data_IF_890107170683
#
_entry.id   IF_890107170683
#
_cell.length_a   1.000
_cell.length_b   1.000
_cell.length_c   1.000
_cell.angle_alpha   90.00
_cell.angle_beta   90.00
_cell.angle_gamma   90.00
#
_symmetry.space_group_name_H-M   'P 1'
#
loop_
_entity.id
_entity.type
_entity.pdbx_description
1 polymer ?
#
# COMPACT_ATOMS: atom_id res chain seq x y z
N UNK A 1 9.70 -8.52 -17.58
CA UNK A 1 8.39 -9.26 -17.53
C UNK A 1 8.72 -10.39 -18.06
N UNK A 2 9.80 -10.97 -19.42
CA UNK A 2 10.01 -12.48 -19.78
C UNK A 2 10.62 -13.68 -18.27
N UNK A 3 11.27 -12.97 -16.98
CA UNK A 3 11.73 -13.53 -15.92
C UNK A 3 10.28 -13.64 -15.03
N UNK A 4 9.23 -12.78 -15.01
CA UNK A 4 8.31 -12.94 -14.14
C UNK A 4 7.17 -14.03 -14.68
N UNK A 5 7.13 -14.03 -15.63
CA UNK A 5 6.44 -14.96 -16.69
C UNK A 5 7.03 -16.90 -16.49
N UNK A 6 8.39 -16.75 -16.81
CA UNK A 6 8.97 -17.79 -16.36
C UNK A 6 8.83 -18.38 -15.15
N UNK A 7 9.18 -17.79 -13.70
CA UNK A 7 8.91 -17.66 -12.49
C UNK A 7 7.30 -17.90 -12.69
N UNK A 8 6.30 -17.76 -12.72
CA UNK A 8 5.11 -18.07 -12.83
C UNK A 8 4.72 -19.11 -13.63
N UNK A 9 5.43 -19.90 -14.45
CA UNK A 9 5.09 -20.83 -14.89
C UNK A 9 5.69 -22.28 -14.73
N UNK A 10 6.89 -22.03 -14.23
CA UNK A 10 7.86 -23.16 -13.26
C UNK A 10 6.44 -24.02 -12.50
N UNK A 11 6.74 -25.05 -12.45
CA UNK A 11 6.15 -26.20 -11.79
C UNK A 11 6.65 -25.94 -10.09
N UNK A 12 5.39 -26.10 -9.33
CA UNK A 12 5.69 -26.09 -8.38
C UNK A 12 6.15 -24.34 -7.52
N UNK A 13 6.02 -23.31 -8.39
CA UNK A 13 6.30 -22.40 -8.16
C UNK A 13 4.97 -21.27 -7.84
N UNK A 14 4.84 -20.66 -6.85
CA UNK A 14 4.05 -19.58 -6.52
C UNK A 14 4.47 -18.21 -6.64
N UNK A 15 3.84 -17.64 -7.31
CA UNK A 15 4.39 -16.00 -7.54
C UNK A 15 3.60 -15.17 -7.21
N UNK A 16 3.93 -14.11 -6.23
CA UNK A 16 3.14 -12.84 -6.34
C UNK A 16 3.74 -11.42 -6.75
N UNK A 17 3.13 -10.62 -7.18
CA UNK A 17 3.18 -9.04 -6.82
C UNK A 17 2.78 -8.48 -5.83
N UNK A 18 3.28 -7.64 -4.85
CA UNK A 18 2.86 -6.86 -3.66
C UNK A 18 2.77 -5.69 -3.60
N UNK A 19 2.29 -4.63 -3.93
CA UNK A 19 2.18 -3.13 -4.63
C UNK A 19 1.47 -2.38 -3.24
N UNK A 20 1.96 -1.16 -3.07
CA UNK A 20 0.85 0.38 -2.99
C UNK A 20 0.53 0.65 -3.78
N UNK A 21 0.28 0.30 -5.57
CA UNK A 21 -0.55 0.84 -6.32
C UNK A 21 -1.73 0.67 -6.50
N UNK A 22 -2.73 1.12 -7.67
CA UNK A 22 -3.93 0.82 -7.36
C UNK A 22 -4.15 -0.58 -7.93
N UNK A 23 -5.18 -1.47 -8.07
CA UNK A 23 -5.66 -2.73 -8.53
C UNK A 23 -5.49 -2.26 -10.56
N UNK A 24 -6.15 -1.12 -10.62
CA UNK A 24 -6.30 -0.89 -12.07
C UNK A 24 -4.61 -1.02 -12.53
N UNK A 25 -3.85 -0.04 -12.24
CA UNK A 25 -2.25 -0.40 -12.52
C UNK A 25 -1.52 -1.56 -12.97
N UNK A 26 -1.74 -2.37 -11.64
CA UNK A 26 -1.42 -3.62 -11.34
C UNK A 26 -1.73 -4.80 -12.51
N UNK A 27 -2.95 -4.46 -12.66
CA UNK A 27 -4.39 -5.30 -13.73
C UNK A 27 -3.73 -4.93 -14.95
N UNK A 28 -3.23 -3.73 -15.16
CA UNK A 28 -2.58 -3.11 -16.65
C UNK A 28 -1.36 -3.83 -16.92
N UNK A 29 -0.58 -3.85 -15.99
CA UNK A 29 1.04 -4.32 -16.54
C UNK A 29 1.05 -5.86 -15.82
N UNK A 30 0.47 -6.31 -15.34
CA UNK A 30 0.68 -7.80 -15.29
C UNK A 30 -0.08 -8.61 -15.26
N UNK A 31 -1.62 -7.96 -15.47
CA UNK A 31 -2.44 -8.96 -15.62
C UNK A 31 -2.95 -9.91 -16.09
N UNK A 32 -2.06 -10.45 -17.35
CA UNK A 32 -1.85 -11.26 -18.32
C UNK A 32 -0.40 -12.34 -17.73
N UNK A 33 0.03 -11.98 -16.55
CA UNK A 33 1.01 -12.87 -15.85
C UNK A 33 0.32 -13.99 -15.34
N UNK A 34 1.28 -15.24 -15.36
CA UNK A 34 0.46 -16.25 -14.26
C UNK A 34 1.09 -16.49 -12.89
N UNK A 35 0.65 -14.91 -12.72
CA UNK A 35 1.31 -14.41 -11.00
C UNK A 35 -0.33 -14.36 -10.27
N UNK A 36 -0.05 -14.39 -8.56
CA UNK A 36 -0.98 -13.53 -8.05
C UNK A 36 -1.04 -12.12 -7.42
N UNK A 37 -1.73 -10.92 -7.64
CA UNK A 37 -1.58 -9.39 -7.75
C UNK A 37 -2.00 -9.25 -6.48
N UNK A 38 -1.47 -8.24 -5.29
CA UNK A 38 -1.77 -7.87 -4.34
C UNK A 38 -1.49 -6.25 -3.82
N UNK A 39 -3.10 -5.38 -4.19
CA UNK A 39 -3.01 -3.95 -4.66
C UNK A 39 -3.25 -2.95 -3.35
N UNK A 40 -2.43 -2.03 -3.55
CA UNK A 40 -3.08 -1.08 -2.20
C UNK A 40 -2.89 -1.59 -0.74
N UNK A 41 -1.44 -2.36 -1.02
CA UNK A 41 -0.71 -2.67 0.32
C UNK A 41 -1.58 -4.03 0.62
N UNK A 42 -2.60 -4.00 0.32
CA UNK A 42 -3.23 -6.01 0.76
C UNK A 42 -4.52 -5.68 0.57
N UNK A 43 -5.13 -4.42 0.44
CA UNK A 43 -6.72 -4.21 0.09
C UNK A 43 -7.31 -5.14 -0.51
N UNK A 44 -6.41 -5.41 -2.00
CA UNK A 44 -7.15 -6.21 -2.94
C UNK A 44 -5.87 -7.32 -3.12
N UNK A 45 -6.21 -8.47 -3.57
CA UNK A 45 -5.80 -9.60 -3.69
C UNK A 45 -6.41 -10.55 -4.96
N UNK A 46 -5.96 -10.68 -6.04
CA UNK A 46 -6.46 -11.38 -7.61
C UNK A 46 -5.20 -12.58 -7.19
N UNK A 47 -5.80 -13.73 -6.65
CA UNK A 47 -5.15 -15.19 -7.17
C UNK A 47 -4.56 -15.09 -8.71
N UNK A 48 -3.52 -16.29 -8.86
CA UNK A 48 -3.50 -16.60 -10.34
C UNK A 48 -4.13 -16.86 -11.00
N UNK A 49 -5.20 -16.56 -12.11
CA UNK A 49 -6.30 -16.72 -12.81
C UNK A 49 -7.45 -17.28 -12.16
N UNK A 50 -7.63 -15.90 -10.96
CA UNK A 50 -9.08 -15.91 -10.11
C UNK A 50 -9.46 -14.32 -10.45
N UNK A 51 -10.17 -13.74 -9.67
CA UNK A 51 -10.83 -12.72 -10.03
C UNK A 51 -10.29 -12.00 -9.17
N UNK A 52 -10.53 -10.24 -8.64
CA UNK A 52 -9.97 -9.36 -7.41
C UNK A 52 -11.08 -9.81 -6.61
N UNK A 53 -10.83 -9.75 -5.24
CA UNK A 53 -11.35 -9.62 -4.11
C UNK A 53 -10.81 -8.62 -3.01
N UNK A 54 -11.49 -8.37 -1.78
CA UNK A 54 -10.89 -7.77 -0.90
C UNK A 54 -10.54 -8.93 0.32
N UNK A 55 -9.77 -8.63 0.90
CA UNK A 55 -8.65 -9.50 2.27
C UNK A 55 -10.01 -9.26 3.28
N UNK A 56 -10.34 -7.95 3.22
CA UNK A 56 -11.40 -8.00 4.21
C UNK A 56 -12.29 -6.36 4.26
N UNK A 57 -13.64 -6.54 4.71
CA UNK A 57 -14.48 -5.37 4.40
C UNK A 57 -13.70 -3.99 4.91
N UNK A 58 -13.52 -3.13 4.39
CA UNK A 58 -12.82 -1.56 5.29
C UNK A 58 -14.27 -0.39 4.72
N UNK A 59 -13.85 0.34 6.00
CA UNK A 59 -14.80 1.60 5.88
C UNK A 59 -13.81 2.43 5.43
N UNK A 60 -14.85 3.37 4.26
CA UNK A 60 -14.19 4.43 3.68
C UNK A 60 -14.57 6.21 4.49
N UNK A 61 -15.67 5.98 5.36
CA UNK A 61 -16.72 7.32 5.78
C UNK A 61 -15.31 8.19 6.59
N UNK A 62 -14.08 7.79 7.02
CA UNK A 62 -12.78 8.34 7.69
C UNK A 62 -12.63 9.69 6.70
N UNK A 63 -12.25 9.16 5.28
CA UNK A 63 -11.87 9.94 4.17
C UNK A 63 -13.09 11.33 4.05
N UNK A 64 -13.98 11.41 4.77
CA UNK A 64 -14.72 12.55 4.72
C UNK A 64 -14.31 13.79 5.34
N UNK A 65 -13.90 13.12 6.96
CA UNK A 65 -13.20 13.96 8.04
C UNK A 65 -11.42 14.54 7.56
N UNK A 66 -10.80 13.15 6.81
CA UNK A 66 -9.33 13.11 6.89
C UNK A 66 -8.90 14.22 5.49
N UNK A 67 -10.22 14.21 4.32
CA UNK A 67 -9.81 14.40 3.44
C UNK A 67 -9.32 16.45 3.31
N UNK A 68 -10.29 16.98 4.00
CA UNK A 68 -10.73 18.02 4.15
C UNK A 68 -9.37 18.99 4.87
N UNK A 69 -9.17 18.18 5.65
CA UNK A 69 -7.22 18.48 6.50
C UNK A 69 -6.59 18.62 5.39
N UNK A 70 -6.22 17.07 4.58
CA UNK A 70 -5.01 16.85 3.51
C UNK A 70 -5.48 18.39 2.86
N UNK A 71 -6.75 18.73 2.37
CA UNK A 71 -6.69 19.46 1.07
C UNK A 71 -5.99 20.85 1.74
N UNK A 72 -6.68 21.34 2.97
CA UNK A 72 -5.74 22.60 3.19
C UNK A 72 -4.50 22.32 3.52
N UNK A 73 -3.82 21.24 3.92
CA UNK A 73 -2.03 21.60 3.32
C UNK A 73 -1.99 21.39 1.64
N UNK A 74 -2.50 21.38 1.19
CA UNK A 74 -2.27 20.91 -0.61
C UNK A 74 -2.35 22.66 -0.48
N UNK A 75 -3.26 22.92 -0.13
CA UNK A 75 -3.40 24.99 -0.46
C UNK A 75 -2.72 25.20 0.26
N UNK A 76 -1.79 25.64 1.33
CA UNK A 76 -1.31 25.81 1.83
C UNK A 76 0.70 25.64 1.53
N UNK A 77 0.77 24.76 0.47
CA UNK A 77 2.03 24.94 0.12
C UNK A 77 1.88 24.11 -1.03
N UNK A 78 2.11 25.33 -2.31
CA UNK A 78 2.32 25.37 -3.51
C UNK A 78 3.64 24.19 -4.38
N UNK A 79 2.98 23.07 -5.10
CA UNK A 79 3.62 21.76 -5.16
C UNK A 79 3.28 20.39 -4.47
N UNK A 80 2.57 20.59 -3.48
CA UNK A 80 2.00 19.75 -3.10
C UNK A 80 0.53 19.14 -3.98
N UNK A 81 0.72 17.88 -3.76
CA UNK A 81 -1.05 17.35 -3.83
C UNK A 81 -1.24 16.15 -3.10
N UNK A 82 -2.89 16.25 -3.06
CA UNK A 82 -3.56 15.18 -2.84
C UNK A 82 -3.74 14.13 -3.60
N UNK A 83 -3.39 13.04 -3.23
CA UNK A 83 -3.65 11.74 -4.17
C UNK A 83 -4.97 11.14 -3.68
N UNK A 84 -6.10 10.78 -4.11
CA UNK A 84 -7.00 9.73 -3.65
C UNK A 84 -7.18 8.44 -4.26
N UNK A 85 -6.97 7.32 -3.29
CA UNK A 85 -7.28 5.92 -3.57
C UNK A 85 -8.14 5.60 -3.51
N UNK A 86 -8.82 4.13 -3.37
CA UNK A 86 -10.17 3.25 -2.97
C UNK A 86 -9.95 3.43 -1.50
N UNK A 87 -9.32 3.04 -0.68
CA UNK A 87 -9.13 3.08 0.97
C UNK A 87 -7.87 3.66 0.91
N UNK A 88 -7.36 4.60 0.77
CA UNK A 88 -6.24 5.57 1.40
C UNK A 88 -6.08 7.13 0.70
N UNK A 89 -5.75 8.09 1.50
CA UNK A 89 -5.41 9.32 0.95
C UNK A 89 -3.91 9.72 0.92
N UNK A 90 -3.52 10.01 0.09
CA UNK A 90 -1.79 10.18 0.22
C UNK A 90 -2.00 11.68 -0.13
N UNK A 91 -0.90 12.61 1.04
CA UNK A 91 -0.22 13.74 0.62
C UNK A 91 1.08 13.98 0.48
N UNK A 92 1.19 14.29 -0.74
CA UNK A 92 2.88 14.45 -1.76
C UNK A 92 3.06 15.43 -1.53
N UNK A 93 4.13 15.79 -1.31
CA UNK A 93 5.42 16.79 -1.09
C UNK A 93 6.62 16.97 -1.87
N UNK A 94 7.12 16.08 -2.82
CA UNK A 94 8.16 15.78 -3.34
C UNK A 94 8.32 17.14 -4.49
N UNK A 95 7.70 17.82 -4.78
CA UNK A 95 7.33 19.08 -5.59
C UNK A 95 7.24 20.26 -5.17
N UNK A 96 6.94 20.43 -3.66
CA UNK A 96 7.18 21.40 -2.98
C UNK A 96 8.39 22.41 -2.67
N UNK A 97 8.26 23.58 -2.18
CA UNK A 97 9.65 24.07 -1.72
C UNK A 97 10.35 23.52 -0.75
N UNK A 98 11.79 22.86 -0.95
CA UNK A 98 12.20 21.91 -0.28
C UNK A 98 12.81 22.41 1.56
N UNK A 99 12.01 23.73 2.15
CA UNK A 99 12.78 24.26 2.92
C UNK A 99 11.32 24.62 3.85
N UNK A 100 10.11 24.61 3.10
CA UNK A 100 8.82 24.83 3.74
C UNK A 100 8.11 23.50 3.84
N UNK A 101 8.58 22.30 2.98
CA UNK A 101 7.90 21.23 2.73
C UNK A 101 8.24 20.28 4.22
N UNK A 102 8.86 20.29 5.24
CA UNK A 102 9.39 19.46 6.34
C UNK A 102 8.78 20.57 7.16
N UNK A 103 8.71 21.45 7.21
CA UNK A 103 7.50 22.28 8.59
C UNK A 103 6.37 21.66 8.75
N UNK A 104 5.70 22.05 6.96
CA UNK A 104 4.31 21.61 6.83
C UNK A 104 4.07 20.32 6.92
N UNK A 105 4.83 19.11 6.54
CA UNK A 105 4.78 17.77 6.74
C UNK A 105 4.68 17.32 8.05
N UNK A 106 5.79 18.29 8.86
CA UNK A 106 5.49 17.72 10.62
C UNK A 106 4.31 18.66 10.97
N UNK A 107 3.47 19.33 11.08
CA UNK A 107 2.35 20.00 10.95
C UNK A 107 1.36 19.54 10.88
N UNK A 108 1.29 18.99 9.24
CA UNK A 108 0.25 17.89 9.03
C UNK A 108 0.07 16.72 10.04
N UNK A 109 1.54 16.18 10.64
CA UNK A 109 1.43 14.80 11.35
C UNK A 109 1.16 14.99 12.72
N UNK A 110 1.29 16.00 13.36
CA UNK A 110 0.77 16.40 14.91
C UNK A 110 -1.14 16.49 14.34
N UNK A 111 -1.10 17.15 13.52
CA UNK A 111 -2.89 17.41 13.78
C UNK A 111 -3.48 16.09 12.94
N UNK A 112 -3.10 15.32 12.43
CA UNK A 112 -3.50 14.15 11.95
C UNK A 112 -3.31 13.09 12.83
N UNK A 113 -2.02 13.06 13.71
CA UNK A 113 -2.18 12.42 15.13
C UNK A 113 -3.39 12.76 15.98
N UNK A 114 -4.22 14.28 16.21
CA UNK A 114 -4.82 14.40 16.55
C UNK A 114 -6.25 13.73 16.36
N UNK A 115 -6.38 13.63 14.75
CA UNK A 115 -7.94 13.67 14.65
C UNK A 115 -7.85 12.58 14.54
N UNK A 116 -6.68 11.29 14.40
CA UNK A 116 -6.99 10.00 14.27
C UNK A 116 -7.36 9.05 14.91
N UNK A 117 -7.12 10.00 16.44
CA UNK A 117 -7.01 8.92 17.70
C UNK A 117 -8.18 8.12 17.74
N UNK A 118 -9.22 7.99 17.81
CA UNK A 118 -10.59 7.63 17.48
C UNK A 118 -11.29 6.99 16.22
N UNK A 119 -10.38 7.10 15.67
CA UNK A 119 -11.10 6.54 14.19
C UNK A 119 -9.94 5.50 13.51
N UNK A 120 -10.20 3.95 13.04
CA UNK A 120 -9.41 2.76 12.73
C UNK A 120 -8.46 2.96 11.58
N UNK A 121 -7.65 4.06 11.50
CA UNK A 121 -6.67 4.33 10.66
C UNK A 121 -5.49 4.40 11.06
N UNK A 122 -4.38 4.35 10.34
CA UNK A 122 -2.96 4.84 10.63
C UNK A 122 -2.62 5.85 9.87
N UNK A 123 -1.43 6.90 10.25
CA UNK A 123 -0.72 7.97 9.72
C UNK A 123 0.63 7.31 9.13
N UNK A 124 1.26 7.37 7.89
CA UNK A 124 2.52 7.20 7.64
C UNK A 124 3.09 7.87 7.09
N UNK A 125 4.40 8.05 7.24
CA UNK A 125 5.33 8.98 7.16
C UNK A 125 5.85 8.31 5.80
N UNK A 126 6.37 8.34 4.47
CA UNK A 126 6.99 7.71 3.36
C UNK A 126 8.15 9.07 2.79
N UNK A 127 8.59 8.74 1.98
CA UNK A 127 9.56 9.58 0.95
C UNK A 127 9.24 10.47 0.47
N UNK A 128 8.63 11.84 1.35
CA UNK A 128 8.30 13.30 0.46
C UNK A 128 6.61 12.40 0.11
N UNK A 129 5.79 11.85 0.90
CA UNK A 129 4.75 11.61 1.26
C UNK A 129 3.64 11.08 2.61
N UNK A 130 3.14 11.35 2.98
CA UNK A 130 1.91 10.99 4.10
C UNK A 130 1.13 10.52 3.42
N UNK A 131 0.66 9.53 3.75
CA UNK A 131 -0.33 8.70 3.51
C UNK A 131 -1.38 8.08 5.16
N UNK A 132 -2.31 8.63 4.77
CA UNK A 132 -3.66 8.07 5.93
C UNK A 132 -4.50 6.56 5.33
N UNK A 133 -4.59 5.60 5.95
CA UNK A 133 -5.24 4.08 5.32
C UNK A 133 -5.79 3.44 6.63
N UNK A 134 -6.58 2.31 6.30
CA UNK A 134 -7.18 1.75 7.56
C UNK A 134 -6.17 1.26 7.98
N UNK A 135 -5.89 1.19 9.52
CA UNK A 135 -5.23 0.13 10.09
C UNK A 135 -5.25 -1.26 9.83
N UNK A 136 -4.18 -2.07 10.42
CA UNK A 136 -3.81 -3.42 9.85
C UNK A 136 -4.24 -4.49 8.23
N UNK A 137 -3.93 -3.14 7.47
CA UNK A 137 -3.62 -3.47 6.36
C UNK A 137 -2.20 -3.13 5.88
N UNK A 138 -1.46 -4.81 5.62
CA UNK A 138 0.04 -4.23 5.08
C UNK A 138 0.69 -5.39 4.27
N UNK A 139 1.47 -4.82 3.55
CA UNK A 139 1.80 -5.83 2.73
C UNK A 139 2.40 -7.30 3.34
N UNK A 140 2.66 -7.52 4.68
CA UNK A 140 3.15 -8.96 5.55
C UNK A 140 1.23 -9.45 5.85
N UNK A 141 0.71 -9.02 6.01
CA UNK A 141 -0.41 -9.41 6.70
C UNK A 141 -1.03 -9.99 4.84
N UNK A 142 -0.84 -9.62 3.98
CA UNK A 142 -1.61 -9.47 2.68
C UNK A 142 -0.97 -11.04 2.19
N UNK A 143 0.42 -11.34 2.31
CA UNK A 143 1.48 -12.33 2.00
C UNK A 143 0.77 -13.59 3.05
N UNK A 144 0.64 -13.19 4.39
CA UNK A 144 0.15 -14.59 5.07
C UNK A 144 -1.24 -14.99 4.53
N UNK A 145 -2.23 -13.95 4.19
CA UNK A 145 -3.30 -14.29 3.49
C UNK A 145 -3.25 -15.19 2.55
N UNK A 146 -2.31 -14.63 1.35
CA UNK A 146 -2.41 -15.48 0.40
C UNK A 146 -1.79 -16.53 0.81
N UNK A 147 -0.57 -16.80 1.78
CA UNK A 147 0.25 -18.03 1.60
C UNK A 147 -1.38 -19.23 2.60
N UNK A 148 -2.28 -18.43 2.89
CA UNK A 148 -3.30 -19.57 3.13
C UNK A 148 -3.17 -20.79 4.06
N UNK A 149 -1.93 -20.81 5.33
CA UNK A 149 -1.16 -21.64 5.58
C UNK A 149 -0.30 -22.44 5.17
N UNK A 150 -0.71 -22.47 3.85
CA UNK A 150 0.49 -23.41 2.91
C UNK A 150 1.41 -23.26 3.96
N UNK A 151 2.56 -24.34 3.66
CA UNK A 151 3.91 -24.57 4.12
C UNK A 151 5.15 -24.59 2.95
N UNK A 152 5.12 -23.70 2.07
CA UNK A 152 6.41 -23.97 1.19
C UNK A 152 7.79 -24.48 1.80
N UNK A 153 8.25 -25.10 0.88
CA UNK A 153 9.86 -25.50 1.50
C UNK A 153 10.55 -24.42 1.19
N UNK A 154 10.29 -23.14 0.59
CA UNK A 154 11.41 -22.15 0.17
C UNK A 154 10.28 -20.41 0.17
N UNK A 155 10.57 -19.94 0.65
CA UNK A 155 10.43 -18.24 0.70
C UNK A 155 11.47 -17.39 -0.04
N UNK A 156 11.07 -16.46 -1.21
CA UNK A 156 11.95 -15.32 -1.44
C UNK A 156 11.39 -14.07 -1.61
N UNK A 157 11.29 -12.87 -0.51
CA UNK A 157 10.80 -12.04 -1.03
C UNK A 157 11.77 -10.97 -1.21
N UNK A 158 11.56 -10.05 -2.07
CA UNK A 158 12.55 -8.98 -2.32
C UNK A 158 11.67 -7.98 -2.24
N UNK A 159 11.85 -6.43 -2.02
CA UNK A 159 11.44 -5.16 -2.04
C UNK A 159 12.59 -3.99 -1.47
N UNK A 160 12.22 -2.71 -1.96
CA UNK A 160 13.62 -1.85 -1.80
C UNK A 160 12.57 -1.06 -0.76
N UNK A 161 11.60 -0.73 -0.71
CA UNK A 161 10.46 0.26 0.45
C UNK A 161 10.43 -0.19 1.44
N UNK A 162 10.54 0.69 2.65
CA UNK A 162 10.20 0.08 3.89
C UNK A 162 9.54 -0.37 4.35
N UNK A 163 7.98 -0.56 3.28
CA UNK A 163 6.71 -0.77 3.62
C UNK A 163 7.02 -2.52 3.31
N UNK A 164 8.29 -2.71 2.93
CA UNK A 164 8.81 -4.20 2.58
C UNK A 164 9.08 -4.67 3.78
N UNK A 165 9.27 -4.15 4.92
CA UNK A 165 10.12 -4.77 6.33
C UNK A 165 8.47 -5.53 6.71
N UNK A 166 7.30 -4.59 6.87
CA UNK A 166 5.86 -5.90 6.98
C UNK A 166 6.18 -7.07 6.14
N UNK A 167 6.40 -6.89 5.04
CA UNK A 167 6.38 -7.88 4.40
C UNK A 167 7.39 -8.94 5.06
N UNK A 168 8.53 -8.52 5.27
CA UNK A 168 9.85 -9.88 5.51
C UNK A 168 9.40 -10.09 6.93
N UNK A 169 9.07 -9.49 7.72
CA UNK A 169 8.89 -9.34 9.44
C UNK A 169 7.54 -10.69 9.50
N UNK A 170 6.68 -10.49 8.37
CA UNK A 170 5.33 -11.72 8.61
C UNK A 170 5.74 -13.04 8.19
N UNK A 171 7.10 -13.09 7.00
CA UNK A 171 6.96 -14.23 6.26
C UNK A 171 8.00 -15.26 7.69
N UNK A 172 7.44 -16.41 7.29
CA UNK A 172 8.00 -17.39 8.57
C UNK A 172 9.52 -17.76 7.94
N UNK A 173 10.91 -17.85 9.39
CA UNK A 173 12.02 -18.11 8.85
C UNK A 173 11.77 -19.74 8.11
N UNK A 174 12.61 -19.90 7.12
CA UNK A 174 12.80 -20.88 6.07
C UNK A 174 14.15 -21.39 6.64
#
# INVERSE_FOLDING_TARGET
LTLLEALGMGEGNEVAIVSGRPRGDLENWFGRLPLALVAEHGVWIRPRGGEWRMLRALSTHWKTQIRPILQLYVDRLPGALLEEKEFSLAWHYRRADPEQAPVRAKELLDDLADYTRNIDVQVLEGNKVIEVRNTGITKGSAAMEWLGGQAPEFILAIGDDWTDEDLFQALPPT
#
